data_IF_589372666197
#
_entry.id   IF_589372666197
#
_cell.length_a   1.000
_cell.length_b   1.000
_cell.length_c   1.000
_cell.angle_alpha   90.00
_cell.angle_beta   90.00
_cell.angle_gamma   90.00
#
_symmetry.space_group_name_H-M   'P 1'
#
loop_
_entity.id
_entity.type
_entity.pdbx_description
1 polymer ?
#
# COMPACT_ATOMS: atom_id res chain seq x y z
N UNK A 1 -8.94 0.83 26.81
CA UNK A 1 -9.30 -0.11 26.03
C UNK A 1 -8.55 -1.47 26.37
N UNK A 2 -9.42 -2.49 26.61
CA UNK A 2 -9.50 -3.70 26.64
C UNK A 2 -8.65 -4.64 25.78
N UNK A 3 -7.27 -5.11 26.29
CA UNK A 3 -6.37 -5.79 25.67
C UNK A 3 -7.34 -7.10 24.51
N UNK A 4 -8.12 -7.72 25.06
CA UNK A 4 -9.10 -8.41 23.89
C UNK A 4 -9.70 -7.93 22.88
N UNK A 5 -9.93 -6.33 23.23
CA UNK A 5 -11.19 -6.20 22.21
C UNK A 5 -10.37 -5.50 21.14
N UNK A 6 -8.70 -4.97 21.21
CA UNK A 6 -7.57 -4.68 20.23
C UNK A 6 -7.42 -5.96 19.39
N UNK A 7 -7.15 -7.21 20.34
CA UNK A 7 -7.12 -8.12 19.61
C UNK A 7 -8.13 -8.70 18.76
N UNK A 8 -9.52 -8.87 19.09
CA UNK A 8 -11.01 -9.22 18.16
C UNK A 8 -10.65 -8.66 17.11
N UNK A 9 -10.38 -7.13 17.21
CA UNK A 9 -10.79 -6.21 16.02
C UNK A 9 -9.41 -6.44 15.47
N UNK A 10 -8.33 -6.73 15.56
CA UNK A 10 -7.22 -7.25 14.86
C UNK A 10 -6.99 -8.46 13.98
N UNK A 11 -7.88 -9.27 14.76
CA UNK A 11 -8.01 -10.92 14.01
C UNK A 11 -9.24 -10.73 12.99
N UNK A 12 -10.54 -9.97 13.24
CA UNK A 12 -11.11 -10.06 12.42
C UNK A 12 -10.98 -9.06 11.18
N UNK A 13 -10.16 -7.95 11.39
CA UNK A 13 -9.39 -7.40 10.31
C UNK A 13 -8.10 -8.09 9.34
N UNK A 14 -7.42 -8.79 9.31
CA UNK A 14 -6.25 -9.37 9.88
C UNK A 14 -7.26 -11.23 8.69
N UNK A 15 -7.69 -11.58 9.64
CA UNK A 15 -8.34 -13.18 9.44
C UNK A 15 -9.05 -12.99 8.18
N UNK A 16 -10.08 -11.87 8.27
CA UNK A 16 -11.12 -11.78 7.14
C UNK A 16 -10.93 -11.78 5.50
N UNK A 17 -10.01 -10.82 5.64
CA UNK A 17 -8.96 -11.07 4.08
C UNK A 17 -8.24 -11.61 3.65
N UNK A 18 -7.43 -12.43 4.82
CA UNK A 18 -6.85 -13.27 4.66
C UNK A 18 -7.99 -14.92 4.30
N UNK A 19 -8.75 -15.11 4.84
CA UNK A 19 -9.24 -16.00 4.88
C UNK A 19 -10.46 -16.19 3.69
N UNK A 20 -10.78 -14.64 3.02
CA UNK A 20 -11.34 -14.68 1.87
C UNK A 20 -10.48 -14.97 0.62
N UNK A 21 -9.40 -15.10 0.88
CA UNK A 21 -8.35 -14.57 -0.16
C UNK A 21 -7.80 -15.72 -0.21
N UNK A 22 -7.37 -17.20 0.85
CA UNK A 22 -7.40 -18.56 0.94
C UNK A 22 -9.00 -18.96 0.11
N UNK A 23 -9.87 -19.06 0.54
CA UNK A 23 -11.19 -19.49 -0.05
C UNK A 23 -10.90 -19.18 -1.81
N UNK A 24 -11.10 -18.01 -2.01
CA UNK A 24 -10.88 -17.35 -3.54
C UNK A 24 -10.10 -18.30 -3.94
N UNK A 25 -8.40 -18.56 -3.59
CA UNK A 25 -7.13 -19.14 -4.28
C UNK A 25 -8.05 -20.77 -4.21
N UNK A 26 -8.75 -21.22 -2.97
CA UNK A 26 -9.23 -22.54 -3.75
C UNK A 26 -9.92 -22.88 -4.80
N UNK A 27 -10.76 -21.96 -4.59
CA UNK A 27 -11.90 -21.96 -5.97
C UNK A 27 -11.17 -21.33 -7.22
N UNK A 28 -9.88 -20.32 -6.90
CA UNK A 28 -9.38 -20.36 -8.49
C UNK A 28 -9.03 -20.84 -9.76
N UNK A 29 -9.22 -22.10 -9.49
CA UNK A 29 -8.53 -22.80 -10.68
C UNK A 29 -9.97 -23.53 -11.33
N UNK A 30 -10.98 -23.48 -10.69
CA UNK A 30 -12.52 -23.56 -11.37
C UNK A 30 -13.13 -22.46 -12.44
N UNK A 31 -12.43 -21.25 -11.55
CA UNK A 31 -13.23 -20.32 -12.37
C UNK A 31 -12.70 -19.56 -13.80
N UNK A 32 -13.69 -19.07 -14.63
CA UNK A 32 -13.53 -19.21 -16.04
C UNK A 32 -12.83 -17.63 -16.05
N UNK A 33 -11.63 -17.61 -16.95
CA UNK A 33 -10.71 -16.52 -16.71
C UNK A 33 -11.69 -15.22 -17.15
N UNK A 34 -12.89 -15.38 -17.98
CA UNK A 34 -13.28 -14.34 -17.90
C UNK A 34 -14.28 -13.77 -16.13
N UNK A 35 -14.64 -14.38 -16.03
CA UNK A 35 -14.90 -14.34 -14.41
C UNK A 35 -13.95 -13.61 -13.59
N UNK A 36 -12.87 -13.81 -13.47
CA UNK A 36 -11.90 -13.55 -12.71
C UNK A 36 -11.29 -12.07 -13.40
N UNK A 37 -11.08 -11.84 -14.43
CA UNK A 37 -10.61 -10.49 -15.32
C UNK A 37 -11.54 -9.47 -14.57
N UNK A 38 -13.29 -9.47 -14.48
CA UNK A 38 -14.17 -8.87 -14.15
C UNK A 38 -14.28 -8.95 -12.77
N UNK A 39 -14.05 -9.64 -12.02
CA UNK A 39 -13.75 -9.23 -10.22
C UNK A 39 -12.49 -9.01 -9.95
N UNK A 40 -11.44 -8.82 -10.79
CA UNK A 40 -10.46 -7.59 -10.74
C UNK A 40 -10.33 -6.49 -10.83
N UNK A 41 -11.03 -6.36 -12.17
CA UNK A 41 -11.62 -5.01 -12.28
C UNK A 41 -12.63 -4.38 -11.14
N UNK A 42 -13.33 -5.17 -11.02
CA UNK A 42 -14.27 -4.53 -9.96
C UNK A 42 -14.16 -4.68 -8.50
N UNK A 43 -13.30 -5.17 -8.13
CA UNK A 43 -12.01 -5.14 -6.63
C UNK A 43 -11.51 -4.04 -6.70
N UNK A 44 -10.43 -3.68 -8.07
CA UNK A 44 -10.01 -2.64 -7.87
C UNK A 44 -10.93 -0.98 -7.88
N UNK A 45 -11.99 -1.08 -9.01
CA UNK A 45 -12.66 0.16 -8.48
C UNK A 45 -13.24 0.07 -7.19
N UNK A 46 -13.59 -0.66 -6.59
CA UNK A 46 -14.20 -0.68 -5.29
C UNK A 46 -13.48 -0.30 -4.44
N UNK A 47 -11.99 -0.74 -4.56
CA UNK A 47 -10.53 -0.49 -3.62
C UNK A 47 -10.44 0.96 -3.61
N UNK A 48 -10.30 2.08 -4.86
CA UNK A 48 -10.18 3.22 -5.23
C UNK A 48 -11.59 3.86 -4.75
N UNK A 49 -12.52 3.47 -4.95
CA UNK A 49 -13.99 4.12 -4.20
C UNK A 49 -13.40 4.36 -3.12
N UNK A 50 -13.06 3.09 -2.01
CA UNK A 50 -13.05 2.98 -0.64
C UNK A 50 -12.22 4.06 -0.12
N UNK A 51 -10.99 3.95 -0.60
CA UNK A 51 -9.36 4.45 -0.63
C UNK A 51 -10.03 6.36 -0.40
N UNK A 52 -11.10 6.70 -1.61
CA UNK A 52 -11.43 7.92 -1.68
C UNK A 52 -12.45 8.08 -0.29
N UNK A 53 -13.52 7.54 -0.17
CA UNK A 53 -14.66 8.16 0.41
C UNK A 53 -13.36 7.46 2.27
N UNK A 54 -12.34 7.30 2.41
CA UNK A 54 -11.62 7.02 3.86
C UNK A 54 -10.89 8.41 3.74
N UNK A 55 -10.27 8.72 2.69
CA UNK A 55 -9.51 9.82 2.54
C UNK A 55 -10.15 10.98 2.81
N UNK A 56 -11.46 11.34 2.28
CA UNK A 56 -12.22 12.15 2.30
C UNK A 56 -12.71 12.43 4.19
N UNK A 57 -13.09 11.29 4.83
CA UNK A 57 -13.24 11.33 5.69
C UNK A 57 -12.30 11.42 7.00
N UNK A 58 -10.83 11.20 6.94
CA UNK A 58 -9.61 11.51 7.69
C UNK A 58 -9.63 13.17 7.14
N UNK A 59 -9.47 13.36 5.90
CA UNK A 59 -8.94 14.82 6.00
C UNK A 59 -9.79 15.82 6.94
N UNK A 60 -11.16 15.35 7.78
CA UNK A 60 -11.97 16.63 8.04
C UNK A 60 -11.36 16.96 9.29
N UNK A 61 -10.76 15.77 10.59
CA UNK A 61 -10.02 16.23 11.83
C UNK A 61 -8.86 17.25 11.29
N UNK A 62 -8.11 16.54 10.44
CA UNK A 62 -6.86 17.21 10.00
C UNK A 62 -7.11 18.47 9.45
N UNK A 63 -8.29 19.07 8.52
CA UNK A 63 -8.38 20.47 8.12
C UNK A 63 -9.12 21.45 9.51
N UNK A 64 -9.42 20.72 10.45
CA UNK A 64 -9.69 21.11 11.62
C UNK A 64 -8.90 21.73 12.54
N UNK A 65 -7.41 20.89 12.37
CA UNK A 65 -6.84 20.96 13.25
C UNK A 65 -5.41 22.11 12.53
N UNK A 66 -5.73 21.95 11.31
CA UNK A 66 -4.83 23.35 10.18
C UNK A 66 -5.43 24.54 10.97
N UNK A 67 -6.86 24.70 10.76
CA UNK A 67 -7.63 26.45 11.24
C UNK A 67 -7.21 26.65 12.62
N UNK A 68 -7.30 25.38 13.40
CA UNK A 68 -7.22 25.57 14.88
C UNK A 68 -6.43 25.83 15.88
N UNK A 69 -4.95 24.91 15.08
CA UNK A 69 -3.39 25.41 15.39
C UNK A 69 -2.67 24.71 14.54
N UNK A 70 -2.42 25.94 13.19
CA UNK A 70 -1.72 25.27 12.54
C UNK A 70 0.15 25.00 12.78
N UNK A 71 0.82 25.59 13.83
CA UNK A 71 2.19 25.24 14.17
C UNK A 71 2.12 23.64 14.72
N UNK A 72 0.53 23.23 15.38
CA UNK A 72 0.71 21.62 15.58
C UNK A 72 0.75 20.72 14.29
N UNK A 73 -0.17 21.15 13.50
CA UNK A 73 -0.36 20.76 12.16
C UNK A 73 0.66 20.60 11.50
N UNK A 74 1.53 21.42 11.08
CA UNK A 74 3.28 21.32 10.65
C UNK A 74 3.93 20.54 11.42
N UNK A 75 4.16 20.56 12.42
CA UNK A 75 4.89 19.57 13.52
C UNK A 75 4.67 18.34 13.10
N UNK A 76 3.20 18.05 13.15
CA UNK A 76 2.72 16.22 13.27
C UNK A 76 3.05 15.93 11.62
N UNK A 77 3.06 16.87 10.17
CA UNK A 77 3.53 16.82 9.10
C UNK A 77 5.00 16.56 9.08
N UNK A 78 5.81 17.42 9.62
CA UNK A 78 7.12 17.37 9.56
C UNK A 78 7.66 15.70 10.29
N UNK A 79 6.78 15.45 11.27
CA UNK A 79 7.12 14.41 11.93
C UNK A 79 7.24 12.80 11.66
N UNK A 80 5.97 12.91 10.90
CA UNK A 80 5.22 11.75 9.89
C UNK A 80 6.22 11.79 8.88
N UNK A 81 6.33 13.12 7.88
CA UNK A 81 7.36 12.88 6.80
C UNK A 81 8.35 12.43 7.32
N UNK A 82 9.26 12.58 8.22
CA UNK A 82 10.48 12.35 8.37
C UNK A 82 10.54 11.14 9.30
N UNK A 83 9.42 10.68 9.85
CA UNK A 83 9.93 8.75 10.12
C UNK A 83 9.07 8.18 8.72
N UNK A 84 8.71 8.69 7.94
CA UNK A 84 8.05 7.73 7.24
C UNK A 84 9.49 8.01 5.55
N UNK A 85 10.10 8.99 5.34
CA UNK A 85 11.08 9.33 5.00
C UNK A 85 12.76 8.34 5.74
N UNK A 86 12.38 8.22 6.58
CA UNK A 86 13.78 7.42 7.40
C UNK A 86 13.24 6.13 7.58
N UNK A 87 12.41 5.59 7.66
CA UNK A 87 11.78 4.37 7.28
C UNK A 87 11.46 3.58 6.25
N UNK A 88 12.11 4.34 5.44
CA UNK A 88 11.77 3.98 4.05
C UNK A 88 13.23 4.12 3.50
N UNK A 89 14.19 5.46 4.09
CA UNK A 89 15.55 5.03 3.68
C UNK A 89 16.58 4.08 4.24
N UNK A 90 15.92 3.48 6.02
CA UNK A 90 16.70 2.63 6.08
C UNK A 90 16.25 1.17 5.80
N UNK A 91 15.16 1.28 5.22
CA UNK A 91 14.63 -0.28 4.58
C UNK A 91 15.31 -0.20 3.52
N UNK A 92 15.76 0.39 2.54
CA UNK A 92 16.28 1.07 1.40
C UNK A 92 17.89 0.07 1.69
N UNK A 93 18.33 0.78 3.19
CA UNK A 93 20.00 0.57 2.95
C UNK A 93 19.82 -0.66 3.75
N UNK A 94 19.15 -1.16 4.62
CA UNK A 94 19.40 -2.83 5.00
C UNK A 94 19.01 -4.03 4.02
N UNK A 95 18.06 -3.23 2.73
CA UNK A 95 17.76 -4.29 1.85
C UNK A 95 18.33 -4.15 0.66
N UNK A 96 19.80 -3.36 0.37
CA UNK A 96 20.58 -3.30 -0.22
C UNK A 96 21.48 -4.07 -1.09
N UNK A 97 21.71 -5.24 -0.23
CA UNK A 97 22.45 -6.20 -0.04
C UNK A 97 21.66 -6.95 -1.19
N UNK A 98 20.32 -6.99 -1.31
CA UNK A 98 19.67 -8.22 -2.03
C UNK A 98 19.48 -7.59 -3.58
N UNK A 99 19.69 -6.37 -3.84
CA UNK A 99 19.73 -5.62 -5.41
C UNK A 99 18.61 -4.35 -5.11
N UNK A 100 19.16 -3.40 -6.19
CA UNK A 100 18.36 -2.40 -6.12
C UNK A 100 17.40 -2.02 -6.57
N UNK A 101 16.49 -3.19 -6.96
CA UNK A 101 14.92 -3.45 -7.37
C UNK A 101 14.33 -3.91 -5.94
N UNK A 102 15.06 -4.87 -5.13
CA UNK A 102 13.80 -5.41 -4.41
C UNK A 102 13.62 -4.68 -3.55
N UNK A 103 15.07 -3.80 -3.09
CA UNK A 103 15.42 -2.66 -2.08
C UNK A 103 14.46 -2.03 -2.17
N UNK A 104 14.50 -1.04 -3.36
CA UNK A 104 13.17 -0.04 -3.84
C UNK A 104 11.92 -0.30 -2.93
N UNK A 105 11.48 -1.44 -3.82
CA UNK A 105 10.06 -2.46 -3.64
C UNK A 105 9.82 -2.69 -2.07
N UNK A 106 10.68 -3.23 -1.11
CA UNK A 106 10.99 -2.91 -0.11
C UNK A 106 10.47 -2.06 0.97
N UNK A 107 11.22 -1.15 0.43
CA UNK A 107 11.34 0.52 0.94
C UNK A 107 9.62 1.14 0.90
N UNK A 108 9.23 0.61 -0.61
CA UNK A 108 7.91 1.42 -0.73
C UNK A 108 7.15 0.66 -0.43
N UNK A 109 7.19 -1.07 -0.10
CA UNK A 109 6.10 -1.93 1.01
C UNK A 109 5.99 -1.42 2.41
N UNK A 110 7.35 -0.93 2.85
CA UNK A 110 7.53 -0.54 4.24
C UNK A 110 6.62 1.29 4.69
N UNK A 111 6.90 2.00 3.14
CA UNK A 111 6.56 3.37 3.36
C UNK A 111 4.62 3.19 3.10
N UNK A 112 4.15 2.40 2.33
CA UNK A 112 3.04 2.45 2.83
C UNK A 112 2.39 1.50 3.63
N UNK A 113 2.66 1.62 4.92
CA UNK A 113 1.85 1.01 6.09
C UNK A 113 0.41 1.76 6.11
N UNK A 114 -0.70 0.57 6.28
CA UNK A 114 -1.79 1.07 5.97
C UNK A 114 -2.25 1.44 7.33
N UNK A 115 -1.59 3.28 8.02
CA UNK A 115 -1.88 3.74 9.32
C UNK A 115 -3.89 3.67 9.06
N UNK A 116 -4.40 3.68 8.17
CA UNK A 116 -5.50 3.47 8.25
C UNK A 116 -6.51 2.18 9.09
N UNK A 117 -5.80 1.49 9.18
CA UNK A 117 -5.93 -0.12 9.42
C UNK A 117 -5.20 0.36 11.16
N UNK A 118 -4.37 0.72 11.50
CA UNK A 118 -3.98 1.35 12.81
C UNK A 118 -4.84 2.08 13.74
N UNK A 119 -5.69 3.15 12.89
CA UNK A 119 -6.79 3.83 13.45
C UNK A 119 -7.82 3.36 13.78
N UNK A 120 -8.26 2.36 12.88
CA UNK A 120 -9.78 1.60 13.19
C UNK A 120 -8.96 0.89 14.20
N UNK A 121 -8.09 0.15 14.50
CA UNK A 121 -7.37 -0.66 16.16
C UNK A 121 -7.73 0.03 17.00
N UNK A 122 -7.29 1.31 17.02
CA UNK A 122 -7.12 2.11 17.86
C UNK A 122 -8.07 2.71 18.47
N UNK A 123 -9.12 2.38 17.92
CA UNK A 123 -10.80 2.21 18.19
C UNK A 123 -10.74 3.71 18.28
N UNK A 124 -12.22 3.91 17.64
CA UNK A 124 -13.29 5.51 17.84
C UNK A 124 -13.35 6.11 19.26
N UNK A 125 -12.60 5.47 20.54
CA UNK A 125 -12.88 6.37 21.53
C UNK A 125 -11.51 7.11 21.93
N UNK A 126 -10.14 7.21 20.97
CA UNK A 126 -9.65 8.53 21.16
C UNK A 126 -9.56 9.49 20.87
N UNK A 127 -10.02 10.43 21.50
CA UNK A 127 -10.30 11.89 20.94
C UNK A 127 -9.59 12.74 19.98
N UNK A 128 -10.07 13.22 19.15
CA UNK A 128 -9.66 13.83 17.83
C UNK A 128 -8.22 14.20 17.46
N UNK A 129 -7.37 14.28 18.39
CA UNK A 129 -6.41 14.57 18.21
C UNK A 129 -5.13 13.48 17.32
N UNK A 130 -5.83 11.87 17.38
CA UNK A 130 -5.14 10.65 17.00
C UNK A 130 -5.90 10.96 15.72
N UNK A 131 -6.85 11.40 15.22
CA UNK A 131 -7.71 11.60 13.86
C UNK A 131 -6.84 12.29 13.41
N UNK A 132 -6.81 13.84 13.60
CA UNK A 132 -5.78 14.87 12.97
C UNK A 132 -4.71 14.16 12.87
N UNK A 133 -4.02 13.46 13.42
CA UNK A 133 -2.14 12.83 13.17
C UNK A 133 -2.24 11.90 12.01
N UNK A 134 -3.96 10.66 12.06
CA UNK A 134 -3.78 9.96 10.75
C UNK A 134 -4.22 10.71 9.59
N UNK A 135 -4.85 11.66 9.78
CA UNK A 135 -5.33 12.51 8.40
C UNK A 135 -4.05 13.29 7.93
N UNK A 136 -3.40 13.54 8.65
CA UNK A 136 -2.07 14.47 8.43
C UNK A 136 -0.71 13.55 7.81
N UNK A 137 -0.95 12.12 8.38
CA UNK A 137 -0.25 11.18 7.93
C UNK A 137 -0.43 10.73 6.70
N UNK A 138 -1.55 10.85 6.23
CA UNK A 138 -1.88 10.23 4.49
C UNK A 138 -1.76 11.35 3.37
N UNK A 139 -1.15 12.75 4.03
CA UNK A 139 -0.70 13.44 2.87
C UNK A 139 0.61 13.32 2.49
N UNK A 140 2.00 13.05 3.05
CA UNK A 140 3.33 12.30 2.57
C UNK A 140 2.52 11.22 2.19
N UNK A 141 1.84 10.03 2.30
CA UNK A 141 1.62 8.99 1.32
C UNK A 141 1.16 9.33 0.42
N UNK A 142 -0.06 10.02 0.05
CA UNK A 142 -0.42 10.33 -1.32
C UNK A 142 0.30 11.09 -1.95
N UNK A 143 1.30 11.77 -1.63
CA UNK A 143 2.27 12.63 -2.28
C UNK A 143 3.33 12.17 -2.14
N UNK A 144 4.26 11.12 -1.60
CA UNK A 144 5.23 10.00 -2.31
C UNK A 144 5.44 9.33 -3.48
N UNK A 145 4.60 8.96 -4.28
CA UNK A 145 4.48 8.55 -5.73
C UNK A 145 4.39 9.77 -6.61
N UNK A 146 3.83 10.87 -6.79
CA UNK A 146 3.50 11.52 -7.10
C UNK A 146 5.46 12.24 -7.30
N UNK A 147 5.80 12.33 -6.05
CA UNK A 147 6.99 12.63 -5.69
C UNK A 147 7.90 12.02 -6.58
N UNK A 148 7.97 10.69 -6.29
CA UNK A 148 8.99 9.61 -6.91
C UNK A 148 8.70 9.47 -9.16
N UNK A 149 7.60 9.87 -8.94
CA UNK A 149 7.42 9.59 -10.39
C UNK A 149 7.58 10.73 -10.68
N UNK A 150 7.95 12.32 -10.45
CA UNK A 150 8.24 13.27 -10.78
C UNK A 150 10.33 13.35 -10.76
N UNK A 151 10.63 12.51 -9.72
CA UNK A 151 11.86 12.45 -9.58
C UNK A 151 12.60 11.20 -10.63
N UNK A 152 11.90 10.27 -11.05
CA UNK A 152 12.35 9.16 -11.73
C UNK A 152 12.14 9.87 -13.18
N UNK A 153 10.86 10.62 -13.26
CA UNK A 153 10.38 10.63 -14.84
C UNK A 153 11.63 11.57 -15.55
N UNK A 154 12.10 12.43 -14.59
CA UNK A 154 13.06 13.80 -14.66
C UNK A 154 14.49 12.78 -15.45
N UNK A 155 14.92 11.71 -15.05
CA UNK A 155 16.07 10.94 -14.92
C UNK A 155 15.62 9.78 -16.20
N UNK A 156 14.39 9.40 -16.62
CA UNK A 156 13.81 9.11 -17.93
C UNK A 156 14.30 9.35 -19.34
N UNK A 157 15.08 10.84 -19.41
CA UNK A 157 15.60 11.54 -20.69
C UNK A 157 16.76 11.25 -20.74
N UNK A 158 17.51 10.63 -20.17
CA UNK A 158 18.70 10.35 -20.33
C UNK A 158 19.11 8.50 -20.19
N UNK A 159 18.14 8.08 -20.05
CA UNK A 159 18.35 6.23 -19.99
C UNK A 159 18.50 5.70 -21.53
N UNK A 160 19.26 5.16 -21.71
CA UNK A 160 19.23 4.17 -22.87
C UNK A 160 18.19 3.28 -22.68
N UNK A 161 18.05 3.17 -24.30
CA UNK A 161 16.56 1.65 -24.16
C UNK A 161 16.76 0.24 -23.46
N UNK A 162 17.92 0.32 -23.26
CA UNK A 162 18.11 -1.13 -22.67
C UNK A 162 17.55 -1.37 -21.13
N UNK A 163 16.92 -0.42 -20.70
CA UNK A 163 16.61 -0.99 -19.52
C UNK A 163 14.65 -0.99 -19.37
N UNK A 164 14.41 -1.78 -20.40
CA UNK A 164 12.78 -2.17 -20.30
C UNK A 164 12.24 -2.50 -18.89
N UNK A 165 13.27 -3.32 -18.13
CA UNK A 165 12.72 -3.86 -16.78
C UNK A 165 11.72 -2.79 -15.91
N UNK A 166 12.79 -1.59 -15.99
CA UNK A 166 12.21 -0.27 -15.37
C UNK A 166 11.35 0.15 -15.67
N UNK A 167 11.02 0.46 -16.52
CA UNK A 167 9.72 0.20 -17.44
C UNK A 167 8.27 -0.54 -16.92
N UNK A 168 8.10 -1.60 -16.80
CA UNK A 168 7.59 -2.51 -16.24
C UNK A 168 7.41 -2.54 -15.04
N UNK A 169 8.56 -2.18 -14.08
CA UNK A 169 8.54 -1.87 -12.48
C UNK A 169 7.36 -1.14 -12.77
N UNK A 170 7.96 0.39 -13.52
CA UNK A 170 6.91 1.51 -13.10
C UNK A 170 5.06 1.61 -13.55
N UNK A 171 5.14 0.59 -14.97
CA UNK A 171 3.62 0.02 -15.25
C UNK A 171 3.34 -1.35 -15.13
N UNK A 172 3.74 -1.90 -13.96
CA UNK A 172 3.07 -3.22 -13.16
C UNK A 172 2.70 -2.68 -12.11
N UNK A 173 2.21 -1.46 -11.29
CA UNK A 173 1.23 -1.26 -10.36
C UNK A 173 -0.06 -1.61 -11.13
N UNK A 174 -0.30 -2.93 -11.48
CA UNK A 174 -0.54 -3.75 -10.35
C UNK A 174 0.30 -5.28 -10.98
N UNK A 175 0.43 -5.63 -10.14
CA UNK A 175 1.12 -6.98 -10.07
C UNK A 175 0.67 -8.10 -11.03
N UNK A 176 1.50 -8.85 -11.58
CA UNK A 176 1.53 -9.71 -12.43
C UNK A 176 2.71 -10.47 -12.25
N UNK A 177 1.99 -11.44 -10.89
CA UNK A 177 2.92 -12.13 -10.51
C UNK A 177 2.99 -13.10 -11.73
N UNK A 178 4.65 -13.61 -11.99
CA UNK A 178 4.62 -14.46 -12.66
C UNK A 178 4.90 -15.98 -12.49
N UNK A 179 3.59 -16.79 -12.76
CA UNK A 179 3.37 -17.94 -12.56
C UNK A 179 4.51 -18.42 -12.66
N UNK A 180 5.21 -19.58 -12.16
CA UNK A 180 6.36 -20.66 -12.26
C UNK A 180 6.19 -21.21 -13.69
N UNK A 181 6.72 -21.71 -14.85
CA UNK A 181 6.82 -22.48 -15.41
C UNK A 181 6.55 -23.76 -14.91
N UNK A 182 4.96 -24.18 -15.41
CA UNK A 182 5.17 -25.76 -15.21
C UNK A 182 5.49 -26.63 -15.75
N UNK A 183 6.38 -27.56 -15.47
CA UNK A 183 6.91 -28.64 -16.51
C UNK A 183 6.22 -29.32 -17.48
N UNK A 184 6.57 -29.32 -18.75
CA UNK A 184 5.73 -30.38 -19.80
C UNK A 184 5.98 -31.10 -19.71
N UNK A 185 4.83 -31.81 -19.22
CA UNK A 185 4.76 -33.78 -19.22
C UNK A 185 4.19 -33.82 -20.53
N UNK A 186 5.91 -34.41 -20.73
CA UNK A 186 6.30 -35.10 -22.03
C UNK A 186 5.16 -36.29 -22.17
N UNK A 187 4.56 -36.85 -22.82
CA UNK A 187 3.51 -37.74 -22.97
C UNK A 187 3.94 -38.45 -23.99
N UNK A 188 4.53 -39.20 -24.26
CA UNK A 188 5.21 -40.00 -25.17
C UNK A 188 5.08 -41.27 -24.35
N UNK A 189 4.24 -42.01 -24.81
CA UNK A 189 3.83 -43.51 -24.84
C UNK A 189 2.61 -44.09 -25.85
N UNK A 190 2.65 -44.49 -26.81
CA UNK A 190 2.67 -45.73 -27.28
C UNK A 190 1.38 -46.52 -27.45
#
# INVERSE_FOLDING_TARGET
>A
MHFGEFIGRSGIFLLLPTGLFLLYSAFAPDISEALTKKIEHTARWITVIALIIFGIGILGPAAELLRTDTHRFVLYLFIVTGLGAGMAFLTAIVMYHQGITDALTASIVSGFRNVGLGFVLIGANQEGETAAYVGISQIPIFFAPLVIHWLVGRKRRRLPTSCRCLRELLLMAPLKVPLSPQPLLNNTGN
#
